data_IF_096571212405
#
_entry.id   IF_096571212405
#
_cell.length_a   1.000
_cell.length_b   1.000
_cell.length_c   1.000
_cell.angle_alpha   90.00
_cell.angle_beta   90.00
_cell.angle_gamma   90.00
#
_symmetry.space_group_name_H-M   'P 1'
#
loop_
_entity.id
_entity.type
_entity.pdbx_description
1 polymer ?
#
# COMPACT_ATOMS: atom_id res chain seq x y z
N UNK A 1 3.14 25.48 40.32
CA UNK A 1 1.79 24.83 39.78
C UNK A 1 1.62 23.95 39.11
N UNK A 2 2.72 23.02 39.00
CA UNK A 2 2.35 22.05 37.68
C UNK A 2 2.98 20.56 38.10
N UNK A 3 2.85 19.77 39.26
CA UNK A 3 3.10 18.76 39.96
C UNK A 3 2.42 17.62 40.25
N UNK A 4 0.93 18.22 40.21
CA UNK A 4 -0.53 17.43 40.74
C UNK A 4 -1.28 16.57 39.61
N UNK A 5 -0.79 16.62 38.64
CA UNK A 5 -1.84 15.81 37.30
C UNK A 5 -1.18 14.57 37.05
N UNK A 6 -0.21 13.97 37.27
CA UNK A 6 0.21 12.71 37.21
C UNK A 6 -0.35 11.51 38.60
N UNK A 7 -0.76 12.23 39.70
CA UNK A 7 -1.25 11.43 40.75
C UNK A 7 -2.55 10.52 40.42
N UNK A 8 -3.18 11.03 39.86
CA UNK A 8 -4.61 11.28 39.76
C UNK A 8 -5.09 9.91 38.67
N UNK A 9 -4.19 9.61 37.76
CA UNK A 9 -4.93 8.59 36.83
C UNK A 9 -4.09 7.42 37.17
N UNK A 10 -3.43 6.91 38.43
CA UNK A 10 -3.03 5.56 39.02
C UNK A 10 -3.89 5.01 39.67
N UNK A 11 -5.06 5.83 39.85
CA UNK A 11 -5.99 4.92 40.99
C UNK A 11 -7.23 3.83 40.69
N UNK A 12 -7.31 3.94 38.89
CA UNK A 12 -8.36 2.84 38.77
C UNK A 12 -7.94 1.56 38.31
N UNK A 13 -6.99 0.98 38.71
CA UNK A 13 -6.59 -0.43 38.79
C UNK A 13 -6.18 -0.85 39.84
N UNK A 14 -7.85 -1.41 40.87
CA UNK A 14 -7.20 -2.99 41.52
C UNK A 14 -8.69 -3.07 42.45
N UNK A 15 -9.49 -4.26 42.12
CA UNK A 15 -10.42 -4.73 43.08
C UNK A 15 -11.57 -4.73 42.48
N UNK A 16 -11.55 -6.67 42.29
CA UNK A 16 -13.48 -7.11 42.35
C UNK A 16 -13.94 -7.02 43.71
N UNK A 17 -15.03 -7.83 43.81
CA UNK A 17 -15.77 -9.02 42.64
C UNK A 17 -17.34 -9.59 42.83
N UNK A 18 -18.28 -9.74 41.85
CA UNK A 18 -19.12 -10.40 42.09
C UNK A 18 -20.25 -9.59 42.08
N UNK A 19 -21.41 -9.59 40.79
CA UNK A 19 -22.36 -10.69 41.08
C UNK A 19 -23.28 -10.48 40.00
N UNK A 20 -24.54 -11.43 39.57
CA UNK A 20 -24.93 -11.99 38.56
C UNK A 20 -26.25 -11.16 37.56
N UNK A 21 -26.16 -11.34 36.30
CA UNK A 21 -27.39 -12.06 35.94
C UNK A 21 -27.09 -11.76 33.74
N UNK A 22 -27.09 -12.96 33.71
CA UNK A 22 -28.25 -13.23 32.56
C UNK A 22 -28.60 -12.86 31.37
N UNK A 23 -28.38 -13.50 29.95
CA UNK A 23 -29.22 -13.91 29.16
C UNK A 23 -28.73 -14.99 28.35
N UNK A 24 -28.96 -16.65 28.55
CA UNK A 24 -28.70 -17.47 27.88
C UNK A 24 -29.12 -17.49 26.45
N UNK A 25 -28.66 -18.55 25.75
CA UNK A 25 -29.09 -19.02 24.43
C UNK A 25 -28.78 -20.26 24.40
N UNK A 26 -29.68 -21.41 24.48
CA UNK A 26 -29.82 -22.95 24.82
C UNK A 26 -29.28 -23.59 23.15
N UNK A 27 -28.09 -24.19 23.53
CA UNK A 27 -28.01 -25.44 22.51
C UNK A 27 -28.54 -26.79 23.00
N UNK A 28 -28.78 -27.52 22.06
CA UNK A 28 -29.42 -28.83 22.44
C UNK A 28 -29.62 -29.72 21.01
N UNK A 29 -28.48 -30.85 20.83
CA UNK A 29 -28.67 -31.50 20.78
C UNK A 29 -29.93 -33.13 19.70
N UNK A 30 -29.49 -34.11 19.33
CA UNK A 30 -30.24 -34.50 17.60
C UNK A 30 -30.75 -35.89 18.34
N UNK A 31 -32.31 -35.90 17.11
CA UNK A 31 -32.34 -37.15 17.04
C UNK A 31 -32.77 -37.69 15.29
N UNK A 32 -32.93 -38.42 15.10
CA UNK A 32 -33.24 -39.78 13.80
C UNK A 32 -34.39 -39.71 13.64
N UNK A 33 -35.32 -39.59 11.98
CA UNK A 33 -36.32 -40.59 11.66
C UNK A 33 -36.59 -39.64 10.79
N UNK A 34 -36.78 -40.68 9.46
CA UNK A 34 -37.29 -40.29 7.79
C UNK A 34 -38.76 -40.29 8.09
N UNK A 35 -39.36 -39.74 6.65
CA UNK A 35 -40.52 -39.70 6.13
C UNK A 35 -40.16 -39.22 4.42
N UNK A 36 -40.64 -40.10 3.45
CA UNK A 36 -40.83 -39.68 1.98
C UNK A 36 -42.29 -38.34 2.02
N UNK A 37 -42.15 -37.64 0.81
CA UNK A 37 -43.23 -37.37 -0.39
C UNK A 37 -42.36 -36.93 -1.06
N UNK A 38 -42.78 -37.32 -2.61
CA UNK A 38 -43.11 -37.56 -3.70
C UNK A 38 -43.59 -36.13 -4.16
N UNK A 39 -42.53 -36.16 -5.30
CA UNK A 39 -42.81 -35.71 -6.88
C UNK A 39 -44.05 -35.66 -7.55
N UNK A 40 -45.15 -35.13 -7.23
CA UNK A 40 -45.91 -35.09 -8.72
C UNK A 40 -46.09 -34.82 -9.51
N UNK A 41 -46.38 -35.29 -11.30
CA UNK A 41 -45.83 -35.12 -12.24
C UNK A 41 -44.44 -35.75 -13.14
N UNK A 42 -44.93 -37.37 -13.21
CA UNK A 42 -44.13 -38.14 -14.40
C UNK A 42 -45.42 -38.62 -14.91
N UNK A 43 -45.73 -38.66 -15.95
CA UNK A 43 -46.36 -39.42 -17.45
C UNK A 43 -45.56 -38.44 -18.81
N UNK A 44 -44.86 -38.98 -19.23
CA UNK A 44 -44.92 -40.21 -20.54
C UNK A 44 -45.32 -39.60 -21.79
N UNK A 45 -44.16 -39.48 -22.63
CA UNK A 45 -44.79 -39.39 -23.77
C UNK A 45 -43.30 -39.55 -24.29
N UNK A 46 -42.98 -40.41 -25.75
CA UNK A 46 -42.53 -41.11 -26.39
C UNK A 46 -42.30 -40.74 -27.51
N UNK A 47 -41.29 -39.98 -27.94
CA UNK A 47 -41.09 -39.85 -29.67
C UNK A 47 -39.02 -39.73 -29.54
N UNK A 48 -38.50 -40.70 -29.92
CA UNK A 48 -37.10 -40.86 -30.82
C UNK A 48 -37.14 -39.36 -31.81
N UNK A 49 -36.20 -38.73 -31.94
CA UNK A 49 -35.72 -38.20 -32.58
C UNK A 49 -34.02 -38.33 -32.46
N UNK A 50 -33.18 -38.90 -33.86
CA UNK A 50 -31.83 -39.27 -33.95
C UNK A 50 -31.66 -37.09 -34.01
N UNK A 51 -30.80 -37.03 -33.06
CA UNK A 51 -29.49 -35.94 -32.94
C UNK A 51 -28.46 -36.67 -33.63
N UNK A 52 -28.38 -36.53 -35.25
CA UNK A 52 -27.09 -36.33 -35.95
C UNK A 52 -26.31 -36.16 -35.30
N UNK A 53 -24.83 -36.76 -35.12
CA UNK A 53 -23.63 -36.39 -34.50
C UNK A 53 -22.13 -35.26 -35.60
N UNK A 54 -22.68 -34.00 -35.50
CA UNK A 54 -21.89 -33.31 -35.81
C UNK A 54 -20.72 -33.08 -34.80
N UNK A 55 -19.33 -33.46 -35.60
CA UNK A 55 -18.09 -33.54 -34.77
C UNK A 55 -18.07 -31.90 -35.06
N UNK A 56 -18.06 -31.27 -34.32
CA UNK A 56 -17.39 -29.75 -34.03
C UNK A 56 -16.11 -29.79 -33.11
N UNK A 57 -14.90 -29.89 -33.77
CA UNK A 57 -13.67 -29.72 -33.44
C UNK A 57 -13.46 -28.31 -32.74
N UNK A 58 -13.88 -28.20 -31.69
CA UNK A 58 -13.86 -26.71 -31.02
C UNK A 58 -13.19 -27.50 -29.31
N UNK A 59 -12.02 -27.79 -29.38
CA UNK A 59 -11.91 -28.07 -27.65
C UNK A 59 -11.02 -26.41 -27.19
N UNK A 60 -11.52 -25.23 -27.42
CA UNK A 60 -11.42 -24.44 -26.65
C UNK A 60 -11.75 -24.66 -25.13
N UNK A 61 -10.37 -25.19 -24.43
CA UNK A 61 -10.15 -25.07 -23.00
C UNK A 61 -10.33 -23.53 -22.60
N UNK A 62 -11.56 -23.49 -21.92
CA UNK A 62 -12.06 -23.07 -20.71
C UNK A 62 -11.23 -23.05 -19.70
N UNK A 63 -10.03 -22.00 -19.80
CA UNK A 63 -8.84 -22.44 -18.88
C UNK A 63 -9.21 -20.70 -18.03
N UNK A 64 -11.05 -20.73 -17.42
CA UNK A 64 -10.75 -19.38 -16.58
C UNK A 64 -10.63 -19.40 -15.31
N UNK A 65 -10.32 -20.45 -14.83
CA UNK A 65 -10.74 -20.69 -13.07
C UNK A 65 -9.59 -20.51 -12.20
N UNK A 66 -8.19 -20.75 -13.50
CA UNK A 66 -6.21 -20.37 -12.73
C UNK A 66 -6.15 -19.35 -12.77
N UNK A 67 -6.63 -18.34 -13.74
CA UNK A 67 -6.08 -17.24 -13.89
C UNK A 67 -6.25 -15.80 -12.51
N UNK A 68 -7.69 -15.43 -12.01
CA UNK A 68 -7.39 -15.18 -11.50
C UNK A 68 -6.89 -14.87 -10.19
N UNK A 69 -6.88 -15.95 -9.11
CA UNK A 69 -5.90 -16.05 -8.44
C UNK A 69 -4.35 -15.65 -8.32
N UNK A 70 -4.03 -15.77 -9.44
CA UNK A 70 -2.50 -15.25 -10.06
C UNK A 70 -2.32 -13.96 -10.01
N UNK A 71 -3.50 -13.30 -10.30
CA UNK A 71 -3.31 -11.68 -11.08
C UNK A 71 -3.53 -11.23 -9.64
N UNK A 72 -4.60 -11.68 -8.67
CA UNK A 72 -4.63 -11.08 -7.19
C UNK A 72 -3.66 -11.47 -6.59
N UNK A 73 -2.87 -12.45 -6.51
CA UNK A 73 -1.30 -12.43 -5.53
C UNK A 73 -0.77 -11.50 -6.38
N UNK A 74 -0.22 -11.61 -7.75
CA UNK A 74 0.35 -9.92 -7.95
C UNK A 74 0.07 -8.83 -7.51
N UNK A 75 -1.30 -8.38 -7.51
CA UNK A 75 -1.57 -7.34 -6.96
C UNK A 75 -1.34 -7.30 -5.31
N UNK A 76 -1.86 -8.56 -4.28
CA UNK A 76 -0.87 -8.50 -3.23
C UNK A 76 0.55 -8.00 -2.70
N UNK A 77 1.33 -8.80 -3.80
CA UNK A 77 2.50 -8.47 -3.40
C UNK A 77 3.33 -6.93 -3.75
N UNK A 78 2.44 -6.15 -5.49
CA UNK A 78 2.94 -4.76 -5.41
C UNK A 78 2.39 -4.31 -4.48
N UNK A 79 1.23 -4.18 -3.61
CA UNK A 79 0.76 -3.21 -2.40
C UNK A 79 2.03 -3.91 -1.37
N UNK A 80 2.34 -5.01 -0.64
CA UNK A 80 3.10 -5.36 -0.06
C UNK A 80 4.72 -4.79 -0.18
N UNK A 81 5.08 -4.67 -1.82
CA UNK A 81 6.20 -3.61 -1.95
C UNK A 81 6.24 -2.64 -2.01
N UNK A 82 4.62 -2.25 -2.14
CA UNK A 82 4.39 -0.51 -1.83
C UNK A 82 4.22 -0.37 -0.57
N UNK A 83 4.38 -1.05 0.30
CA UNK A 83 4.22 -0.44 2.26
C UNK A 83 5.51 -1.35 2.82
N UNK A 84 6.34 -1.79 1.81
CA UNK A 84 8.18 -2.06 2.26
C UNK A 84 8.71 -0.62 1.79
N UNK A 85 8.35 0.28 0.86
CA UNK A 85 8.71 1.04 0.19
C UNK A 85 8.27 2.28 1.42
N UNK A 86 7.35 2.36 1.77
CA UNK A 86 7.04 3.55 2.61
C UNK A 86 7.48 3.43 4.00
N UNK A 87 7.70 2.17 4.90
CA UNK A 87 8.73 1.84 5.64
C UNK A 87 10.22 2.20 5.20
N UNK A 88 10.82 1.91 4.24
CA UNK A 88 12.06 2.54 3.90
C UNK A 88 12.27 4.07 3.36
N UNK A 89 11.65 4.38 3.14
CA UNK A 89 11.35 6.11 3.10
C UNK A 89 11.15 6.61 4.65
N UNK A 90 10.20 6.19 5.75
CA UNK A 90 10.04 6.44 6.99
C UNK A 90 11.60 6.25 7.90
N UNK A 91 12.13 4.75 7.58
CA UNK A 91 13.35 4.85 8.00
C UNK A 91 14.24 5.80 7.80
N UNK A 92 14.42 6.45 6.15
CA UNK A 92 15.27 7.08 6.07
C UNK A 92 15.27 8.70 6.75
N UNK A 93 13.92 9.09 6.36
CA UNK A 93 13.89 10.05 6.87
C UNK A 93 13.99 10.17 9.01
N UNK A 94 14.23 9.36 9.62
CA UNK A 94 14.43 9.32 10.75
C UNK A 94 16.04 9.19 10.81
N UNK A 95 16.70 8.46 9.96
CA UNK A 95 18.10 8.33 9.77
C UNK A 95 18.34 9.90 9.55
N UNK A 96 18.07 10.85 9.12
CA UNK A 96 18.04 12.22 8.56
C UNK A 96 17.99 12.98 9.87
N UNK A 97 17.08 12.29 11.02
CA UNK A 97 16.68 13.16 11.74
C UNK A 97 17.81 12.47 12.83
N UNK A 98 18.25 11.04 13.29
CA UNK A 98 19.64 11.12 13.81
C UNK A 98 20.44 11.67 13.75
N UNK A 99 21.16 11.56 12.85
CA UNK A 99 21.77 12.49 11.66
C UNK A 99 22.07 13.59 12.54
N UNK A 100 21.09 14.96 11.98
CA UNK A 100 21.45 15.98 12.80
C UNK A 100 21.02 16.31 14.40
N UNK A 101 20.57 15.27 15.33
CA UNK A 101 20.75 14.84 16.78
C UNK A 101 22.23 14.74 16.82
N UNK A 102 22.78 14.11 16.12
CA UNK A 102 24.02 13.85 16.62
C UNK A 102 25.12 14.78 16.19
N UNK A 103 25.01 15.71 15.29
CA UNK A 103 25.95 17.16 14.92
C UNK A 103 25.31 18.11 16.12
N UNK A 104 24.75 17.76 17.08
CA UNK A 104 23.91 19.10 17.84
C UNK A 104 23.97 18.96 19.54
N UNK A 105 23.93 17.48 19.61
CA UNK A 105 24.01 17.06 21.00
C UNK A 105 25.63 16.96 22.11
N UNK A 106 25.61 17.39 23.13
CA UNK A 106 26.12 17.76 24.30
C UNK A 106 26.50 16.85 25.42
N UNK A 107 25.44 15.85 25.03
CA UNK A 107 25.32 15.01 26.10
C UNK A 107 26.03 13.35 25.69
N UNK A 108 26.60 12.98 25.80
CA UNK A 108 27.87 11.09 25.60
C UNK A 108 26.51 10.37 25.60
N UNK A 109 25.64 10.51 26.92
CA UNK A 109 24.65 9.27 27.13
C UNK A 109 23.35 9.37 26.27
N UNK A 110 23.73 10.58 25.67
CA UNK A 110 21.94 10.76 24.84
C UNK A 110 22.92 10.38 22.88
N UNK A 111 24.09 10.53 23.06
CA UNK A 111 24.99 10.37 21.99
C UNK A 111 25.09 8.95 21.77
N UNK A 112 25.43 8.30 22.51
CA UNK A 112 25.88 6.52 22.44
C UNK A 112 24.20 5.98 21.91
N UNK A 113 23.02 6.68 21.93
CA UNK A 113 21.94 5.91 22.40
C UNK A 113 21.20 6.50 20.57
N UNK A 114 21.53 7.30 20.37
CA UNK A 114 21.26 7.97 19.40
C UNK A 114 22.19 7.06 18.03
N UNK A 115 23.46 6.66 18.38
CA UNK A 115 24.43 6.14 17.55
C UNK A 115 23.84 4.62 17.59
N UNK A 116 23.49 4.21 18.81
CA UNK A 116 23.13 2.61 18.40
C UNK A 116 21.76 2.73 17.66
N UNK A 117 20.74 3.42 17.72
CA UNK A 117 19.75 3.49 16.64
C UNK A 117 20.08 3.93 15.23
N UNK A 118 20.58 4.88 15.12
CA UNK A 118 20.88 5.20 13.82
C UNK A 118 21.57 3.78 13.31
N UNK A 119 22.67 2.69 13.98
CA UNK A 119 23.19 1.78 13.26
C UNK A 119 21.99 0.70 13.17
N UNK A 120 21.36 0.51 13.79
CA UNK A 120 20.19 -0.01 13.91
C UNK A 120 19.16 -0.09 12.94
N UNK A 121 18.80 1.06 12.33
CA UNK A 121 18.24 1.53 11.28
C UNK A 121 18.74 1.42 9.93
N UNK A 122 19.76 1.71 9.55
CA UNK A 122 21.11 1.64 8.72
C UNK A 122 21.16 0.44 8.18
N UNK A 123 21.29 -0.48 9.02
CA UNK A 123 21.12 -2.05 8.75
C UNK A 123 19.66 -2.63 8.47
N UNK A 124 18.66 -2.22 9.65
CA UNK A 124 17.53 -2.31 8.80
C UNK A 124 16.73 -2.04 7.37
N UNK A 125 17.61 -0.92 7.17
CA UNK A 125 17.11 0.00 5.77
C UNK A 125 17.62 -1.02 4.75
N UNK A 126 18.92 -1.27 5.15
CA UNK A 126 19.83 -2.19 3.79
C UNK A 126 19.52 -3.59 3.97
N UNK A 127 19.10 -4.23 4.57
CA UNK A 127 18.44 -5.29 4.63
C UNK A 127 16.76 -5.07 3.88
N UNK A 128 16.25 -4.05 4.13
CA UNK A 128 14.58 -3.93 3.32
C UNK A 128 14.85 -3.72 1.77
N UNK A 129 15.80 -2.79 1.71
CA UNK A 129 16.54 -2.47 0.53
C UNK A 129 16.38 -3.59 -0.33
N UNK A 130 17.35 -4.62 0.16
CA UNK A 130 17.83 -5.78 -0.47
C UNK A 130 16.77 -6.78 -0.66
N UNK A 131 15.93 -6.92 0.28
CA UNK A 131 14.57 -7.20 -0.01
C UNK A 131 13.55 -6.48 -1.10
N UNK A 132 13.35 -5.52 -1.60
CA UNK A 132 12.50 -4.87 -2.08
C UNK A 132 13.07 -4.90 -3.56
N UNK A 133 14.59 -5.26 -3.48
CA UNK A 133 15.30 -5.13 -5.13
C UNK A 133 14.96 -6.68 -5.62
N UNK A 134 14.76 -7.42 -4.91
CA UNK A 134 14.64 -8.98 -5.12
C UNK A 134 13.43 -9.44 -5.56
N UNK A 135 12.18 -8.97 -4.79
CA UNK A 135 10.95 -8.92 -5.41
C UNK A 135 10.50 -7.77 -6.14
N UNK A 136 11.12 -6.74 -6.33
CA UNK A 136 11.06 -5.98 -7.77
C UNK A 136 11.63 -6.97 -9.21
N UNK A 137 12.72 -7.67 -8.89
CA UNK A 137 13.26 -8.15 -10.00
C UNK A 137 12.89 -9.66 -10.22
N UNK A 138 12.15 -10.11 -9.18
CA UNK A 138 11.19 -11.87 -9.01
C UNK A 138 9.93 -11.30 -10.32
N UNK A 139 9.34 -10.11 -9.76
CA UNK A 139 8.04 -9.45 -10.57
C UNK A 139 8.55 -9.40 -12.24
N UNK A 140 9.54 -8.53 -12.35
CA UNK A 140 10.45 -8.77 -14.01
C UNK A 140 10.35 -10.10 -14.49
N UNK A 141 10.97 -11.07 -13.65
CA UNK A 141 10.72 -12.42 -14.16
C UNK A 141 9.37 -13.25 -14.29
N UNK A 142 8.55 -12.99 -14.29
CA UNK A 142 6.73 -13.07 -14.12
C UNK A 142 6.35 -12.77 -15.08
N UNK A 143 6.64 -12.05 -16.41
CA UNK A 143 6.58 -12.05 -17.72
C UNK A 143 5.46 -12.20 -17.64
N UNK A 144 4.44 -11.91 -18.45
CA UNK A 144 3.21 -12.36 -19.33
C UNK A 144 2.90 -11.98 -20.93
N UNK A 145 2.04 -13.04 -21.50
CA UNK A 145 1.54 -11.96 -22.44
C UNK A 145 0.33 -11.98 -22.87
N UNK A 146 0.15 -10.73 -23.64
CA UNK A 146 -1.40 -10.13 -23.98
C UNK A 146 -2.10 -9.18 -22.75
N UNK A 147 -2.69 -8.82 -22.71
CA UNK A 147 -3.68 -7.62 -21.71
C UNK A 147 -2.87 -8.02 -19.91
N UNK A 148 -2.99 -9.06 -19.61
CA UNK A 148 -2.54 -9.06 -18.01
C UNK A 148 -0.73 -8.99 -17.79
N UNK A 149 -0.43 -9.33 -19.58
CA UNK A 149 1.90 -8.95 -19.24
C UNK A 149 1.59 -7.39 -18.83
N UNK A 150 1.14 -6.95 -20.27
CA UNK A 150 1.16 -5.38 -19.97
C UNK A 150 0.75 -4.96 -18.55
N UNK A 151 0.16 -5.24 -17.63
CA UNK A 151 -0.52 -4.84 -16.58
C UNK A 151 0.46 -4.81 -15.64
N UNK A 152 1.22 -6.48 -15.82
CA UNK A 152 1.83 -6.46 -14.75
C UNK A 152 3.17 -5.67 -14.90
N UNK A 153 3.55 -5.71 -16.40
CA UNK A 153 5.09 -4.96 -16.99
C UNK A 153 5.18 -3.28 -15.99
N UNK A 154 3.65 -3.02 -16.60
CA UNK A 154 3.46 -1.24 -15.81
C UNK A 154 3.24 -1.19 -14.66
N UNK A 155 2.72 -2.11 -13.62
CA UNK A 155 2.76 -1.84 -12.11
C UNK A 155 4.27 -2.23 -11.70
N UNK A 156 4.76 -2.96 -12.30
CA UNK A 156 6.60 -3.42 -12.11
C UNK A 156 7.17 -2.26 -12.46
N UNK A 157 7.10 -1.67 -13.68
CA UNK A 157 7.90 -0.56 -13.74
C UNK A 157 7.40 0.58 -12.81
N UNK A 158 5.90 0.63 -12.29
CA UNK A 158 6.14 1.99 -11.58
C UNK A 158 6.56 1.89 -9.63
N UNK A 159 6.82 0.18 -9.60
CA UNK A 159 7.26 0.57 -8.11
C UNK A 159 8.60 0.07 -8.07
N UNK A 160 9.19 0.14 -9.23
CA UNK A 160 10.78 0.20 -9.51
C UNK A 160 10.99 1.74 -9.23
N UNK A 161 10.27 2.26 -10.37
CA UNK A 161 10.88 4.29 -10.21
C UNK A 161 10.91 4.15 -8.95
N UNK A 162 9.59 4.28 -8.37
CA UNK A 162 8.94 4.29 -6.55
C UNK A 162 10.62 4.19 -6.13
N UNK A 163 11.18 3.03 -5.99
CA UNK A 163 12.69 2.27 -5.50
C UNK A 163 13.38 2.84 -5.83
N UNK A 164 13.82 3.57 -7.64
CA UNK A 164 15.02 3.95 -7.54
C UNK A 164 14.94 5.99 -7.10
N UNK A 165 13.92 6.70 -7.21
CA UNK A 165 13.40 7.78 -6.53
C UNK A 165 13.59 7.60 -4.54
N UNK A 166 13.46 6.60 -4.26
CA UNK A 166 13.31 6.17 -2.59
C UNK A 166 15.48 6.08 -2.27
N UNK A 167 15.38 5.07 -3.34
CA UNK A 167 17.01 5.23 -3.43
C UNK A 167 18.06 6.89 -3.59
N UNK A 168 17.57 7.20 -4.58
CA UNK A 168 18.25 8.92 -4.87
C UNK A 168 17.37 9.70 -3.43
N UNK A 169 16.37 9.90 -2.98
CA UNK A 169 16.40 10.68 -1.68
C UNK A 169 17.01 10.33 -0.25
N UNK A 170 17.44 8.91 -0.63
CA UNK A 170 18.03 8.44 0.83
C UNK A 170 19.90 8.59 0.41
N UNK A 171 20.17 8.84 -0.86
CA UNK A 171 21.75 9.32 -1.02
C UNK A 171 21.69 10.82 -0.74
N UNK A 172 20.82 11.57 -1.21
CA UNK A 172 20.93 12.76 -1.12
C UNK A 172 20.60 13.31 0.09
N UNK A 173 19.56 12.49 1.52
CA UNK A 173 20.40 13.00 3.06
C UNK A 173 21.72 12.30 3.07
N UNK A 174 22.30 11.24 2.92
CA UNK A 174 23.67 11.05 3.18
C UNK A 174 24.54 11.96 2.83
N UNK A 175 24.24 12.71 1.60
CA UNK A 175 25.33 13.29 0.95
C UNK A 175 25.03 15.00 1.80
N UNK A 176 23.86 15.22 2.28
CA UNK A 176 23.93 16.14 3.11
C UNK A 176 24.26 16.22 4.23
N UNK A 177 24.39 14.69 5.35
CA UNK A 177 24.81 14.97 6.34
C UNK A 177 26.42 14.96 6.10
N UNK A 178 26.79 13.80 5.27
CA UNK A 178 28.42 14.40 4.90
C UNK A 178 28.54 15.70 4.38
N UNK A 179 28.42 17.11 3.74
CA UNK A 179 28.38 17.98 3.54
C UNK A 179 28.25 18.45 5.48
N UNK A 180 27.44 18.67 5.82
CA UNK A 180 27.42 19.16 6.97
C UNK A 180 28.59 18.96 7.96
N UNK A 181 28.80 17.94 8.46
CA UNK A 181 30.04 16.93 9.01
C UNK A 181 31.45 17.17 8.69
N UNK A 182 31.71 17.91 7.33
CA UNK A 182 32.64 17.92 6.67
C UNK A 182 33.26 19.58 7.24
N UNK A 183 31.54 20.10 7.29
CA UNK A 183 32.02 21.95 7.68
C UNK A 183 31.92 21.84 9.41
N UNK A 184 31.67 21.14 10.16
CA UNK A 184 31.95 21.03 11.42
C UNK A 184 33.30 20.90 11.42
N UNK A 185 33.49 19.66 11.10
CA UNK A 185 35.76 19.26 11.04
C UNK A 185 35.92 20.69 10.95
N UNK A 186 35.64 21.44 9.36
CA UNK A 186 36.78 22.22 9.46
C UNK A 186 36.69 23.07 10.33
N UNK A 187 35.55 23.74 11.41
CA UNK A 187 35.55 24.59 12.27
C UNK A 187 36.30 23.98 13.62
N UNK A 188 36.10 23.08 14.34
CA UNK A 188 36.79 21.86 14.58
C UNK A 188 38.51 22.28 14.71
N UNK A 189 39.03 21.87 13.25
CA UNK A 189 40.33 22.31 13.32
C UNK A 189 40.78 23.19 12.93
N UNK A 190 40.12 24.68 12.69
CA UNK A 190 40.10 25.92 13.25
C UNK A 190 40.31 26.41 14.19
N UNK A 191 39.69 26.18 15.42
CA UNK A 191 39.33 26.07 16.63
C UNK A 191 40.94 25.55 17.42
N UNK A 192 41.71 24.25 17.44
CA UNK A 192 42.96 23.80 17.38
C UNK A 192 43.71 24.82 16.43
N UNK A 193 43.91 24.60 14.89
CA UNK A 193 44.64 25.54 14.07
C UNK A 193 44.24 26.97 13.72
N UNK A 194 44.13 27.85 14.14
CA UNK A 194 43.40 29.28 13.42
C UNK A 194 43.94 29.81 12.07
N UNK A 195 45.54 29.11 12.40
CA UNK A 195 46.34 29.80 11.01
C UNK A 195 46.31 28.65 9.89
N UNK A 196 45.46 27.93 10.00
CA UNK A 196 45.64 26.73 9.18
C UNK A 196 45.07 27.20 7.33
N UNK A 197 46.13 27.02 6.46
CA UNK A 197 45.72 27.18 5.61
C UNK A 197 44.49 26.39 4.92
N UNK A 198 43.36 26.98 3.50
CA UNK A 198 42.85 26.09 3.18
C UNK A 198 42.89 24.76 2.23
N UNK A 199 44.14 24.68 2.00
CA UNK A 199 44.46 23.08 2.09
C UNK A 199 45.32 22.33 3.04
N UNK A 200 45.58 22.47 4.01
CA UNK A 200 45.22 21.69 5.18
C UNK A 200 44.13 21.46 5.60
N UNK A 201 43.36 22.49 5.68
CA UNK A 201 41.65 22.10 6.01
C UNK A 201 41.24 21.32 5.42
N UNK A 202 41.55 21.05 3.69
CA UNK A 202 41.14 20.13 2.63
C UNK A 202 41.82 18.98 3.29
N UNK A 203 42.77 18.79 3.85
CA UNK A 203 43.59 17.52 3.75
C UNK A 203 43.44 16.94 5.13
N UNK A 204 43.03 17.68 6.01
CA UNK A 204 42.40 16.91 7.03
C UNK A 204 40.54 16.08 7.39
N UNK A 205 39.96 17.62 6.26
CA UNK A 205 38.49 16.92 6.32
C UNK A 205 38.61 15.77 4.70
N UNK A 206 39.11 15.63 4.27
CA UNK A 206 39.30 14.43 3.40
C UNK A 206 40.24 13.64 3.71
N UNK A 207 40.92 13.23 4.56
CA UNK A 207 41.95 12.46 5.64
C UNK A 207 41.03 11.17 5.69
N UNK A 208 41.25 10.54 4.62
CA UNK A 208 40.77 8.50 4.88
C UNK A 208 41.42 7.82 6.00
N UNK A 209 42.62 8.58 6.77
CA UNK A 209 43.37 7.62 7.78
C UNK A 209 42.97 7.64 8.59
N UNK A 210 41.70 8.20 9.11
CA UNK A 210 41.53 8.06 10.80
C UNK A 210 41.92 9.85 11.54
N UNK A 211 42.28 10.63 11.06
CA UNK A 211 42.57 12.04 11.25
C UNK A 211 43.93 11.68 11.82
N UNK A 212 44.55 10.94 11.05
CA UNK A 212 46.28 11.03 11.94
C UNK A 212 46.89 12.51 11.30
N UNK A 213 46.62 13.16 9.99
CA UNK A 213 46.84 14.43 10.11
C UNK A 213 46.20 15.58 10.91
N UNK A 214 45.52 15.32 11.75
CA UNK A 214 44.66 16.19 12.79
C UNK A 214 45.36 15.74 13.74
N UNK A 215 45.92 14.58 14.20
CA UNK A 215 46.48 13.96 15.32
C UNK A 215 47.96 14.45 15.49
N UNK A 216 48.57 15.14 14.21
CA UNK A 216 50.11 15.55 14.25
C UNK A 216 49.93 17.18 14.67
N UNK A 217 48.26 17.75 13.97
CA UNK A 217 48.54 19.40 14.02
C UNK A 217 48.55 19.60 15.55
N UNK A 218 47.66 18.41 16.08
CA UNK A 218 47.35 18.60 17.39
C UNK A 218 48.74 18.89 18.58
N UNK A 219 49.67 17.44 18.22
CA UNK A 219 51.13 17.65 18.95
C UNK A 219 51.55 19.02 18.20
N UNK A 220 51.37 19.87 17.46
CA UNK A 220 52.35 20.80 16.64
C UNK A 220 51.54 22.08 17.58
N UNK A 221 50.27 22.10 18.36
CA UNK A 221 49.56 23.37 18.46
C UNK A 221 49.63 23.23 20.58
N UNK A 222 50.39 24.76 20.83
CA UNK A 222 50.26 24.36 22.66
C UNK A 222 48.79 24.79 22.89
N UNK A 223 47.78 24.75 22.40
CA UNK A 223 46.49 24.16 23.66
C UNK A 223 46.37 22.92 23.47
N UNK A 224 46.79 22.51 23.89
CA UNK A 224 46.71 20.72 24.50
C UNK A 224 45.70 20.00 25.42
N UNK A 225 44.98 21.33 26.25
CA UNK A 225 43.76 20.79 26.71
C UNK A 225 42.72 20.84 26.26
N UNK A 226 42.05 21.94 25.41
CA UNK A 226 40.91 22.10 24.23
C UNK A 226 41.01 21.06 23.12
N UNK A 227 42.27 21.09 22.74
CA UNK A 227 42.77 19.93 21.62
C UNK A 227 42.49 18.96 21.63
N UNK A 228 42.37 17.96 22.92
CA UNK A 228 41.65 16.77 23.16
C UNK A 228 40.34 16.55 23.17
N UNK A 229 39.32 17.06 23.83
CA UNK A 229 38.14 17.14 23.39
C UNK A 229 37.59 17.54 21.70
N UNK A 230 38.19 18.36 21.10
CA UNK A 230 38.19 18.43 19.60
C UNK A 230 38.71 17.07 18.97
N UNK A 231 40.15 16.78 19.46
CA UNK A 231 40.07 15.60 18.94
C UNK A 231 39.47 13.94 18.75
N UNK A 232 38.98 14.23 19.74
CA UNK A 232 37.93 12.87 20.74
C UNK A 232 36.88 12.91 19.81
N UNK A 233 36.32 13.81 19.11
CA UNK A 233 35.38 14.28 18.52
C UNK A 233 35.73 14.46 17.45
N UNK A 234 36.73 14.56 16.47
CA UNK A 234 37.01 14.46 15.35
C UNK A 234 37.23 13.29 14.79
N UNK A 235 38.00 12.54 15.64
CA UNK A 235 38.01 10.70 15.53
C UNK A 235 36.44 10.01 15.63
N UNK A 236 35.72 10.04 16.85
CA UNK A 236 34.29 9.42 16.65
C UNK A 236 33.33 10.12 15.18
N UNK A 237 33.55 11.50 14.81
CA UNK A 237 32.91 11.67 13.48
C UNK A 237 33.30 10.75 12.17
N UNK A 238 34.51 10.60 12.07
CA UNK A 238 35.64 9.83 10.84
C UNK A 238 35.25 8.67 10.77
N UNK A 239 34.91 8.05 12.36
CA UNK A 239 33.83 6.68 11.92
C UNK A 239 32.62 6.63 11.45
N UNK A 240 32.21 8.06 11.73
CA UNK A 240 30.53 8.73 11.05
C UNK A 240 30.89 8.41 9.38
N UNK A 241 31.97 9.30 9.23
CA UNK A 241 31.93 9.61 7.93
C UNK A 241 32.38 8.15 6.72
N UNK A 242 33.46 7.21 7.21
CA UNK A 242 33.37 5.87 6.71
C UNK A 242 31.99 4.96 6.65
N UNK A 243 31.59 5.47 7.53
CA UNK A 243 29.40 4.65 7.28
C UNK A 243 29.02 5.30 6.06
N UNK A 244 28.70 7.00 6.27
CA UNK A 244 28.35 7.30 5.05
C UNK A 244 28.64 6.97 3.82
N UNK A 245 30.11 6.74 3.84
CA UNK A 245 30.52 6.32 2.44
C UNK A 245 30.35 4.98 2.25
N UNK A 246 30.69 3.72 2.93
CA UNK A 246 29.74 3.14 2.83
C UNK A 246 28.57 2.91 2.25
N UNK A 247 27.45 3.31 2.99
CA UNK A 247 26.23 3.85 2.36
C UNK A 247 25.79 4.13 1.41
N UNK A 248 26.65 5.05 0.83
CA UNK A 248 26.43 5.69 -0.37
C UNK A 248 27.30 4.96 -1.65
N UNK A 249 28.09 4.11 -1.42
CA UNK A 249 28.17 2.88 -2.26
C UNK A 249 27.63 2.27 -2.29
N UNK A 250 26.97 1.47 -1.32
CA UNK A 250 25.81 0.31 -1.14
C UNK A 250 24.88 1.01 -2.56
N UNK A 251 24.53 2.35 -1.60
CA UNK A 251 23.28 2.82 -2.28
C UNK A 251 23.45 2.96 -4.32
N UNK A 252 24.64 3.75 -4.15
CA UNK A 252 25.40 3.96 -5.66
C UNK A 252 24.93 2.32 -6.63
N UNK A 253 25.53 1.46 -6.01
CA UNK A 253 25.58 -0.27 -6.63
C UNK A 253 24.11 -0.16 -6.82
N UNK A 254 23.26 -0.62 -5.90
CA UNK A 254 21.72 -0.48 -6.05
C UNK A 254 20.98 0.47 -6.90
N UNK A 255 21.35 1.62 -7.42
CA UNK A 255 20.96 2.74 -7.84
C UNK A 255 21.33 1.99 -9.31
N UNK A 256 22.09 1.29 -9.54
CA UNK A 256 23.10 0.90 -11.12
C UNK A 256 22.36 -0.59 -11.22
N UNK A 257 21.54 -1.26 -10.09
CA UNK A 257 20.90 -2.27 -10.54
C UNK A 257 19.79 -1.78 -11.29
N UNK A 258 19.38 -1.09 -10.72
CA UNK A 258 17.78 -0.79 -11.11
C UNK A 258 17.46 -0.17 -12.35
N UNK A 259 18.45 0.72 -12.34
CA UNK A 259 18.60 1.72 -13.04
C UNK A 259 18.89 1.33 -14.86
N UNK A 260 19.34 0.66 -14.97
CA UNK A 260 20.22 -0.25 -16.26
C UNK A 260 18.92 -0.79 -16.80
N UNK A 261 17.82 -1.10 -15.92
CA UNK A 261 16.35 -1.44 -16.55
C UNK A 261 15.54 -0.37 -16.86
N UNK A 262 15.55 0.33 -16.53
CA UNK A 262 14.61 1.57 -16.79
C UNK A 262 14.55 2.32 -18.39
N UNK A 263 15.24 2.64 -18.97
CA UNK A 263 15.72 3.02 -20.20
C UNK A 263 15.07 2.59 -21.62
N UNK A 264 14.88 0.94 -21.36
CA UNK A 264 13.97 0.22 -22.21
C UNK A 264 12.25 0.42 -21.86
N UNK A 265 11.70 1.58 -20.87
CA UNK A 265 10.47 1.29 -20.94
C UNK A 265 9.39 3.24 -20.92
N UNK A 266 10.57 4.18 -21.09
CA UNK A 266 9.97 5.44 -21.32
C UNK A 266 9.12 5.54 -22.27
N UNK A 267 8.43 4.51 -23.18
CA UNK A 267 7.33 4.93 -23.66
C UNK A 267 5.58 4.82 -23.24
N UNK A 268 6.04 3.83 -21.95
CA UNK A 268 5.00 3.32 -21.72
C UNK A 268 4.59 3.69 -20.38
N UNK A 269 5.02 4.55 -19.29
CA UNK A 269 4.05 5.29 -18.31
C UNK A 269 3.71 6.25 -18.39
N UNK A 270 3.47 7.24 -19.65
CA UNK A 270 2.80 8.16 -20.22
C UNK A 270 1.08 8.07 -20.13
N UNK A 271 0.85 6.35 -20.67
CA UNK A 271 -0.21 6.01 -20.57
C UNK A 271 -0.92 5.02 -19.71
N UNK A 272 -0.87 5.52 -18.36
CA UNK A 272 -1.35 5.06 -17.31
C UNK A 272 -2.16 6.04 -16.44
N UNK A 273 -1.31 7.38 -16.37
CA UNK A 273 -2.23 8.62 -15.98
C UNK A 273 -3.65 8.69 -16.97
N UNK A 274 -2.99 8.81 -18.19
CA UNK A 274 -4.15 8.42 -19.19
C UNK A 274 -5.62 7.28 -18.94
N UNK A 275 -4.87 6.22 -18.76
CA UNK A 275 -6.14 5.07 -18.52
C UNK A 275 -6.02 5.12 -16.92
N UNK A 276 -6.00 6.08 -16.34
CA UNK A 276 -6.72 6.02 -15.02
C UNK A 276 -7.56 7.31 -14.54
N UNK A 277 -7.24 8.58 -15.27
CA UNK A 277 -8.52 9.61 -15.75
C UNK A 277 -9.47 8.96 -16.94
N UNK A 278 -9.50 7.77 -17.59
CA UNK A 278 -10.94 7.27 -18.38
C UNK A 278 -11.37 5.93 -17.37
N UNK A 279 -10.66 5.42 -16.82
CA UNK A 279 -11.61 4.41 -15.54
C UNK A 279 -12.45 5.37 -15.12
N UNK A 280 -11.73 6.60 -13.90
CA UNK A 280 -12.53 7.28 -13.01
C UNK A 280 -13.86 7.94 -14.11
N UNK A 281 -13.43 8.57 -15.43
CA UNK A 281 -14.93 8.78 -16.08
C UNK A 281 -15.76 7.30 -16.68
N UNK A 282 -15.29 6.50 -16.87
CA UNK A 282 -16.07 5.37 -16.95
C UNK A 282 -16.90 5.18 -15.76
N UNK A 283 -16.35 5.01 -14.34
CA UNK A 283 -17.43 5.05 -13.22
C UNK A 283 -18.19 6.03 -13.19
N UNK A 284 -17.65 7.34 -13.28
CA UNK A 284 -18.92 8.23 -13.24
C UNK A 284 -20.09 8.04 -14.24
N UNK A 285 -19.74 7.79 -15.65
CA UNK A 285 -20.58 7.45 -16.53
C UNK A 285 -21.43 6.27 -16.44
N UNK A 286 -20.97 4.92 -15.57
CA UNK A 286 -21.52 3.80 -14.91
C UNK A 286 -22.58 4.10 -13.89
N UNK A 287 -21.99 4.99 -13.10
CA UNK A 287 -22.77 5.60 -11.74
C UNK A 287 -24.34 5.80 -12.37
N UNK A 288 -23.90 7.13 -13.37
CA UNK A 288 -25.35 7.81 -14.64
C UNK A 288 -26.26 6.73 -14.53
N UNK A 289 -25.73 5.70 -15.93
CA UNK A 289 -26.50 4.72 -15.99
C UNK A 289 -27.45 3.62 -14.76
N UNK A 290 -27.02 3.45 -13.78
CA UNK A 290 -27.83 2.84 -12.59
C UNK A 290 -28.92 3.69 -12.29
N UNK A 291 -28.47 5.13 -12.30
CA UNK A 291 -29.63 6.24 -11.56
C UNK A 291 -30.41 5.51 -12.65
N UNK A 292 -30.54 5.91 -14.25
CA UNK A 292 -31.51 5.86 -15.08
C UNK A 292 -31.76 4.59 -15.20
N UNK A 293 -31.29 3.65 -14.85
CA UNK A 293 -32.15 2.25 -14.65
C UNK A 293 -33.17 2.14 -13.50
N UNK A 294 -32.79 2.91 -12.38
CA UNK A 294 -33.50 2.66 -11.09
C UNK A 294 -34.98 3.58 -11.74
N UNK A 295 -34.81 4.14 -12.14
CA UNK A 295 -36.03 5.41 -12.36
C UNK A 295 -36.75 4.86 -13.93
N UNK A 296 -36.15 4.28 -14.50
CA UNK A 296 -37.02 3.63 -15.60
C UNK A 296 -37.78 2.33 -15.13
N UNK A 297 -37.06 1.55 -14.20
CA UNK A 297 -37.36 0.30 -13.27
C UNK A 297 -38.68 0.73 -12.61
N UNK A 298 -38.27 1.80 -11.37
CA UNK A 298 -39.49 2.53 -11.11
C UNK A 298 -40.46 3.11 -11.57
N UNK A 299 -40.53 3.71 -12.81
CA UNK A 299 -41.82 4.42 -13.48
C UNK A 299 -42.62 2.86 -14.32
N UNK A 300 -41.67 1.83 -14.86
CA UNK A 300 -42.44 0.73 -15.40
C UNK A 300 -43.46 -0.62 -14.31
N UNK A 301 -42.65 -0.33 -12.98
CA UNK A 301 -43.66 -0.65 -12.03
C UNK A 301 -45.11 0.31 -11.78
N UNK A 302 -44.77 1.70 -11.65
CA UNK A 302 -45.96 2.15 -11.72
C UNK A 302 -46.34 2.21 -12.37
N UNK A 303 -46.56 2.15 -13.92
CA UNK A 303 -47.34 1.62 -15.50
C UNK A 303 -47.87 0.39 -15.26
N UNK A 304 -47.63 -0.60 -15.04
CA UNK A 304 -48.09 -1.96 -14.63
C UNK A 304 -49.23 -1.81 -13.49
N UNK A 305 -49.35 -1.11 -12.81
CA UNK A 305 -50.08 -1.16 -11.95
C UNK A 305 -51.66 0.01 -12.46
N UNK A 306 -51.46 0.88 -13.39
CA UNK A 306 -52.33 1.55 -14.00
C UNK A 306 -52.84 0.97 -14.63
N UNK A 307 -52.72 -0.04 -15.61
CA UNK A 307 -52.96 -1.03 -16.34
C UNK A 307 -53.62 -1.58 -15.83
N UNK A 308 -53.43 -2.17 -14.73
CA UNK A 308 -54.15 -3.22 -14.00
C UNK A 308 -55.52 -3.18 -13.13
N UNK A 309 -55.52 -0.93 -12.63
CA UNK A 309 -56.60 -0.82 -12.43
C UNK A 309 -57.43 -0.55 -13.57
N UNK A 310 -57.36 0.30 -14.92
CA UNK A 310 -58.04 0.38 -16.13
C UNK A 310 -58.69 -0.58 -16.44
N UNK A 311 -57.76 -2.24 -16.64
CA UNK A 311 -58.50 -3.02 -17.00
C UNK A 311 -59.42 -3.55 -15.75
N UNK A 312 -59.63 -3.45 -14.77
CA UNK A 312 -60.49 -3.84 -13.62
C UNK A 312 -61.57 -3.03 -13.76
N UNK A 313 -61.83 -1.69 -14.09
CA UNK A 313 -62.55 -1.14 -14.20
C UNK A 313 -63.75 -1.29 -15.53
N UNK A 314 -62.66 -1.92 -16.39
CA UNK A 314 -63.55 -1.98 -18.00
C UNK A 314 -64.54 -3.37 -17.55
N UNK A 315 -63.96 -4.34 -16.76
CA UNK A 315 -64.55 -5.60 -16.22
C UNK A 315 -65.91 -5.14 -15.69
N UNK A 316 -65.92 -4.63 -14.76
CA UNK A 316 -66.91 -3.87 -13.40
C UNK A 316 -67.75 -3.13 -14.70
N UNK A 317 -67.77 -2.41 -15.40
CA UNK A 317 -68.43 -2.09 -16.41
C UNK A 317 -69.66 -3.14 -17.59
N UNK A 318 -68.46 -3.65 -17.79
CA UNK A 318 -68.79 -5.29 -19.04
C UNK A 318 -70.07 -5.84 -18.06
N UNK A 319 -69.53 -5.96 -16.71
CA UNK A 319 -70.73 -7.01 -15.75
C UNK A 319 -71.87 -6.24 -15.49
N UNK A 320 -71.79 -4.90 -14.93
CA UNK A 320 -72.59 -3.92 -14.60
C UNK A 320 -73.81 -3.95 -16.31
N UNK A 321 -73.15 -3.83 -17.50
CA UNK A 321 -73.75 -3.63 -18.82
C UNK A 321 -74.74 -4.52 -18.84
N UNK A 322 -73.75 -6.28 -19.18
CA UNK A 322 -74.53 -7.41 -19.09
C UNK A 322 -75.75 -7.53 -17.46
N UNK A 323 -75.66 -7.31 -16.39
CA UNK A 323 -76.46 -7.02 -15.04
C UNK A 323 -77.59 -6.42 -15.55
N UNK A 324 -78.00 -5.15 -16.00
CA UNK A 324 -79.05 -4.42 -16.45
C UNK A 324 -79.74 -5.19 -17.63
N UNK A 325 -78.50 -5.50 -18.68
CA UNK A 325 -79.54 -6.17 -19.57
C UNK A 325 -80.56 -7.32 -19.56
N UNK A 326 -79.60 -8.32 -18.80
CA UNK A 326 -80.11 -9.39 -18.23
C UNK A 326 -81.54 -8.92 -16.85
N UNK A 327 -81.53 -7.99 -16.67
CA UNK A 327 -82.50 -7.58 -15.43
C UNK A 327 -83.93 -7.16 -16.72
N UNK A 328 -83.52 -6.43 -17.35
CA UNK A 328 -84.10 -5.78 -18.53
C UNK A 328 -85.20 -7.06 -19.03
N UNK A 329 -84.35 -8.08 -19.49
CA UNK A 329 -84.54 -9.10 -20.15
C UNK A 329 -85.95 -9.74 -19.28
N UNK A 330 -85.67 -10.43 -18.39
CA UNK A 330 -86.61 -10.37 -16.94
C UNK A 330 -87.91 -9.77 -16.84
N UNK A 331 -87.34 -8.41 -16.72
CA UNK A 331 -88.48 -7.78 -16.46
C UNK A 331 -89.63 -7.83 -17.98
N UNK A 332 -89.28 -7.63 -18.88
CA UNK A 332 -89.94 -7.77 -20.08
C UNK A 332 -90.53 -8.98 -20.13
N UNK A 333 -89.97 -10.64 -19.78
CA UNK A 333 -90.76 -11.43 -19.71
C UNK A 333 -91.94 -12.03 -18.45
N UNK A 334 -91.67 -10.45 -17.68
CA UNK A 334 -92.74 -10.77 -17.08
C UNK A 334 -93.94 -9.86 -16.88
N UNK A 335 -94.43 -9.33 -18.15
CA UNK A 335 -95.21 -8.67 -19.07
C UNK A 335 -96.31 -9.55 -19.71
#
# INVERSE_FOLDING_TARGET
MARDRLAAMRAQQQGGPNNLSTNSYPTQTPYQGGYQRQNPYAQQDDRSYEMNEVKDDSTAQLTSGMNGDSMSAFYTEISSIQDSLRTFNDNVARIGDLHSRSLNNMDDAAAQRNAAHLDELVEDTSALSATIKRRIKALEKQGGTGRDGQIRKQQTALVKSKFVEAIQSYQTVEQQYRTKYKQRMERQFKIVKPDASPEEVRAVVNDENGGQIFSQALLSSNRYGESRAAYREVQERHEDIKRIEKTLGELAQLFNDMSVLVEQQDETINNIETQAATVERDTEAGLGYTEKAVVSARAARKKRWICFFITLIILIIIGVVVGVVVSQQVNNNKK
#
